data_IF_811661851391
#
_entry.id   IF_811661851391
#
_cell.length_a   1.000
_cell.length_b   1.000
_cell.length_c   1.000
_cell.angle_alpha   90.00
_cell.angle_beta   90.00
_cell.angle_gamma   90.00
#
_symmetry.space_group_name_H-M   'P 1'
#
loop_
_entity.id
_entity.type
_entity.pdbx_description
1 polymer ?
#
# COMPACT_ATOMS: atom_id res chain seq x y z
N UNK A 1 -3.26 6.63 -15.71
CA UNK A 1 -2.79 5.52 -15.77
C UNK A 1 -3.07 4.68 -14.63
N UNK A 2 -4.49 4.04 -14.32
CA UNK A 2 -4.35 3.43 -12.96
C UNK A 2 -3.73 2.34 -12.71
N UNK A 3 -2.33 2.00 -12.32
CA UNK A 3 -1.97 0.46 -12.21
C UNK A 3 -1.95 0.43 -10.88
N UNK A 4 -3.47 0.21 -10.55
CA UNK A 4 -3.85 -0.51 -9.07
C UNK A 4 -3.54 -1.83 -9.35
N UNK A 5 -2.18 -2.64 -9.53
CA UNK A 5 -1.98 -3.67 -9.80
C UNK A 5 -2.26 -4.98 -8.72
N UNK A 6 -2.61 -4.73 -7.73
CA UNK A 6 -3.20 -5.17 -6.66
C UNK A 6 -4.67 -6.14 -6.80
N UNK A 7 -4.62 -6.99 -7.34
CA UNK A 7 -6.10 -7.76 -7.35
C UNK A 7 -7.05 -7.44 -6.23
N UNK A 8 -8.38 -7.41 -5.96
CA UNK A 8 -8.89 -7.20 -4.70
C UNK A 8 -9.05 -8.37 -4.21
N UNK A 9 -9.29 -9.78 -5.13
CA UNK A 9 -9.25 -11.22 -4.67
C UNK A 9 -7.56 -10.85 -3.57
N UNK A 10 -6.72 -10.85 -4.09
CA UNK A 10 -5.32 -10.87 -3.12
C UNK A 10 -5.10 -9.76 -2.01
N UNK A 11 -5.83 -8.61 -2.00
CA UNK A 11 -6.01 -7.62 -0.97
C UNK A 11 -6.96 -8.08 -0.05
N UNK A 12 -8.00 -8.86 -0.17
CA UNK A 12 -8.73 -9.25 0.68
C UNK A 12 -8.60 -10.30 1.49
N UNK A 13 -7.18 -11.05 1.03
CA UNK A 13 -6.17 -12.01 1.63
C UNK A 13 -5.35 -11.61 2.88
N UNK A 14 -5.27 -10.23 2.37
CA UNK A 14 -3.94 -10.07 3.61
C UNK A 14 -4.11 -8.34 3.99
N UNK A 15 -5.78 -8.08 3.30
CA UNK A 15 -6.05 -7.19 4.37
C UNK A 15 -6.08 -7.17 5.84
N UNK A 16 -7.07 -8.59 6.38
CA UNK A 16 -6.83 -8.61 7.88
C UNK A 16 -5.90 -8.78 8.41
N UNK A 17 -4.41 -9.41 8.20
CA UNK A 17 -2.95 -9.31 8.39
C UNK A 17 -2.40 -8.15 8.74
N UNK A 18 -2.87 -7.03 7.88
CA UNK A 18 -2.35 -6.10 8.07
C UNK A 18 -2.18 -5.22 9.35
N UNK A 19 -0.89 -4.68 9.87
CA UNK A 19 -1.51 -3.56 11.42
C UNK A 19 -1.66 -2.33 10.68
N UNK A 20 -1.97 -1.81 11.48
CA UNK A 20 -2.77 -0.28 11.48
C UNK A 20 -4.14 -0.21 10.77
N UNK A 21 -5.07 -1.23 11.13
CA UNK A 21 -6.38 -1.30 10.14
C UNK A 21 -7.17 -0.70 11.37
N UNK A 22 -8.71 -0.37 11.29
CA UNK A 22 -9.55 0.24 12.01
C UNK A 22 -9.46 -0.80 13.13
N UNK A 23 -9.66 -0.36 14.40
CA UNK A 23 -9.25 -0.92 15.89
C UNK A 23 -8.46 -1.23 16.11
N UNK A 24 -6.98 -1.25 15.46
CA UNK A 24 -5.92 -1.50 15.82
C UNK A 24 -5.75 -0.72 17.11
N UNK A 25 -4.75 -1.10 18.20
CA UNK A 25 -3.88 -0.14 18.90
C UNK A 25 -2.75 0.56 18.72
N UNK A 26 -3.37 2.35 18.50
CA UNK A 26 -2.33 2.91 17.87
C UNK A 26 -2.62 4.23 16.85
N UNK A 27 -1.47 4.38 15.53
CA UNK A 27 -1.98 5.02 14.20
C UNK A 27 -2.72 3.73 13.23
N UNK A 28 -3.85 4.40 13.14
CA UNK A 28 -4.23 3.77 11.61
C UNK A 28 -3.73 4.81 10.50
N UNK A 29 -3.26 3.59 9.38
CA UNK A 29 -2.75 4.50 8.08
C UNK A 29 -4.20 5.00 7.55
N UNK A 30 -4.39 6.00 6.81
CA UNK A 30 -5.03 6.42 5.74
C UNK A 30 -5.53 5.75 4.99
N UNK A 31 -4.92 4.64 4.42
CA UNK A 31 -4.98 3.70 3.24
C UNK A 31 -3.90 2.85 2.82
N UNK A 32 -4.09 1.52 3.88
CA UNK A 32 -3.37 0.61 4.31
C UNK A 32 -3.38 -0.32 2.34
N UNK A 33 -4.46 -0.11 1.84
CA UNK A 33 -3.92 -0.84 0.28
C UNK A 33 -3.04 0.28 -0.69
N UNK A 34 -3.46 1.69 -0.95
CA UNK A 34 -2.28 2.48 -1.45
C UNK A 34 -0.69 2.32 -0.91
N UNK A 35 -0.53 2.38 0.53
CA UNK A 35 0.18 2.10 0.83
C UNK A 35 1.04 0.25 0.09
N UNK A 36 0.44 -0.38 0.26
CA UNK A 36 0.66 -1.57 -0.21
C UNK A 36 1.52 -1.25 -1.61
N UNK A 37 0.07 -0.44 -2.73
CA UNK A 37 0.83 -0.54 -3.99
C UNK A 37 1.66 0.16 -4.33
N UNK A 38 2.25 1.12 -2.96
CA UNK A 38 3.59 1.30 -3.09
C UNK A 38 4.75 1.03 -2.81
N UNK A 39 4.68 -0.08 -2.11
CA UNK A 39 5.95 -1.18 -1.90
C UNK A 39 5.86 -1.94 -2.43
N UNK A 40 4.89 -2.49 -3.45
CA UNK A 40 4.90 -3.23 -4.80
C UNK A 40 5.47 -2.68 -5.77
N UNK A 41 5.19 -1.42 -6.18
CA UNK A 41 5.84 -0.66 -7.12
C UNK A 41 7.62 -0.19 -6.92
N UNK A 42 7.77 0.19 -5.59
CA UNK A 42 9.13 0.26 -5.33
C UNK A 42 9.93 -1.37 -5.07
N UNK A 43 9.31 -2.51 -4.93
CA UNK A 43 9.94 -3.58 -5.17
C UNK A 43 9.72 -4.14 -6.52
N UNK A 44 9.35 -3.80 -7.25
CA UNK A 44 9.35 -3.99 -8.96
C UNK A 44 9.76 -3.27 -9.58
N UNK A 45 10.43 -2.21 -9.44
CA UNK A 45 11.19 -1.23 -9.89
C UNK A 45 12.73 -0.71 -9.81
N UNK A 46 12.89 -1.10 -8.60
CA UNK A 46 14.52 -1.12 -7.67
C UNK A 46 14.51 0.08 -7.34
N UNK A 47 13.54 1.48 -7.35
CA UNK A 47 13.92 2.39 -7.48
C UNK A 47 14.00 2.75 -5.75
N UNK A 48 14.57 4.00 -5.38
CA UNK A 48 14.85 4.85 -4.05
C UNK A 48 13.49 5.00 -4.00
N UNK A 49 12.88 5.32 -2.56
CA UNK A 49 12.10 6.00 -1.67
C UNK A 49 11.65 7.04 -2.52
N UNK A 50 12.59 7.87 -2.79
CA UNK A 50 13.19 9.54 -3.18
C UNK A 50 12.34 9.77 -4.71
N UNK A 51 12.20 8.68 -5.08
CA UNK A 51 11.89 8.49 -6.69
C UNK A 51 10.01 7.61 -6.49
N UNK A 52 9.45 7.52 -5.66
CA UNK A 52 8.45 7.49 -5.64
C UNK A 52 7.21 8.50 -5.66
N UNK A 53 6.44 7.66 -6.25
CA UNK A 53 5.44 8.61 -7.56
C UNK A 53 4.50 9.42 -6.17
N UNK A 54 4.42 10.75 -5.96
CA UNK A 54 3.59 11.39 -5.33
C UNK A 54 2.02 11.08 -5.44
N UNK A 55 1.64 10.10 -6.40
CA UNK A 55 0.13 9.66 -6.13
C UNK A 55 0.12 8.55 -4.76
N UNK A 56 1.09 7.75 -4.65
CA UNK A 56 1.56 6.70 -3.39
C UNK A 56 1.59 7.18 -1.87
N UNK A 57 1.15 8.98 -2.20
CA UNK A 57 1.74 9.60 -0.97
C UNK A 57 1.89 11.12 -0.52
N UNK A 58 0.88 11.71 0.09
CA UNK A 58 0.72 13.43 0.42
C UNK A 58 1.40 13.99 1.65
#
# INVERSE_FOLDING_TARGET
MKEQELNDRVWALMEPHLPGKAGDPGRTGQDNRLFMEAIFWLARTDAHWRALPAHFGK
#
